data_IF_538595393594
#
_entry.id   IF_538595393594
#
_cell.length_a   1.000
_cell.length_b   1.000
_cell.length_c   1.000
_cell.angle_alpha   90.00
_cell.angle_beta   90.00
_cell.angle_gamma   90.00
#
_symmetry.space_group_name_H-M   'P 1'
#
loop_
_entity.id
_entity.type
_entity.pdbx_description
1 polymer ?
#
# COMPACT_ATOMS: atom_id res chain seq x y z
N UNK A 1 -46.72 -3.98 6.89
CA UNK A 1 -45.74 -3.02 6.12
C UNK A 1 -45.79 -4.02 4.87
N UNK A 2 -44.97 -3.04 3.42
CA UNK A 2 -44.67 -4.08 2.34
C UNK A 2 -43.88 -3.42 1.64
N UNK A 3 -43.52 -3.94 0.96
CA UNK A 3 -42.13 -3.42 -0.05
C UNK A 3 -43.17 -3.07 -1.71
N UNK A 4 -42.73 -1.46 -2.16
CA UNK A 4 -43.00 -1.17 -2.72
C UNK A 4 -42.43 -0.82 -4.22
N UNK A 5 -42.18 -1.47 -5.00
CA UNK A 5 -41.61 -1.23 -6.31
C UNK A 5 -41.63 0.45 -7.21
N UNK A 6 -40.58 0.60 -7.24
CA UNK A 6 -40.34 2.09 -8.08
C UNK A 6 -39.54 2.08 -9.08
N UNK A 7 -40.02 2.32 -10.01
CA UNK A 7 -38.97 2.63 -11.84
C UNK A 7 -39.19 3.87 -12.16
N UNK A 8 -37.53 4.05 -12.81
CA UNK A 8 -36.79 5.21 -13.00
C UNK A 8 -36.59 4.94 -14.34
N UNK A 9 -36.61 5.48 -15.29
CA UNK A 9 -35.91 5.79 -16.71
C UNK A 9 -34.98 6.70 -16.42
N UNK A 10 -33.72 6.49 -16.86
CA UNK A 10 -32.71 7.58 -17.02
C UNK A 10 -31.41 6.57 -18.01
N UNK A 11 -31.16 7.13 -18.97
CA UNK A 11 -29.84 7.51 -19.29
C UNK A 11 -30.01 6.25 -20.04
N UNK A 12 -31.38 5.67 -20.90
CA UNK A 12 -31.79 4.34 -21.53
C UNK A 12 -32.00 3.40 -21.14
N UNK A 13 -31.79 3.38 -19.56
CA UNK A 13 -31.45 2.11 -18.87
C UNK A 13 -32.70 2.39 -17.72
N UNK A 14 -33.62 1.66 -17.94
CA UNK A 14 -35.04 0.98 -16.30
C UNK A 14 -33.95 0.77 -15.13
N UNK A 15 -34.09 1.56 -14.35
CA UNK A 15 -33.06 1.57 -12.97
C UNK A 15 -34.87 1.21 -11.97
N UNK A 16 -34.88 0.12 -11.29
CA UNK A 16 -35.84 -0.84 -10.50
C UNK A 16 -35.25 -0.61 -9.09
N UNK A 17 -36.05 0.39 -8.14
CA UNK A 17 -35.72 0.43 -6.76
C UNK A 17 -36.62 -0.17 -5.81
N UNK A 18 -36.40 -0.36 -4.25
CA UNK A 18 -37.16 -1.08 -3.48
C UNK A 18 -37.55 0.14 -2.50
N UNK A 19 -38.70 -0.18 -2.18
CA UNK A 19 -39.28 1.23 -0.45
C UNK A 19 -40.14 0.46 0.12
N UNK A 20 -39.61 0.06 1.71
CA UNK A 20 -40.17 -0.72 2.53
C UNK A 20 -41.83 0.49 3.10
N UNK A 21 -42.67 0.04 2.99
CA UNK A 21 -43.99 1.19 2.97
C UNK A 21 -44.88 0.50 4.09
N UNK A 22 -45.18 1.60 4.80
CA UNK A 22 -46.33 1.29 5.83
C UNK A 22 -47.48 1.87 5.44
N UNK A 23 -49.19 1.69 6.36
CA UNK A 23 -50.11 2.25 5.89
C UNK A 23 -50.51 2.87 6.96
N UNK A 24 -50.85 3.80 7.21
CA UNK A 24 -51.06 4.49 7.89
C UNK A 24 -52.67 5.22 7.71
N UNK A 25 -53.29 4.99 8.72
CA UNK A 25 -54.73 5.31 9.24
C UNK A 25 -54.85 6.92 9.11
N UNK A 26 -55.18 8.14 8.16
CA UNK A 26 -55.36 9.46 8.49
C UNK A 26 -56.77 10.22 8.41
N UNK A 27 -56.75 11.07 8.39
CA UNK A 27 -58.69 11.38 8.73
C UNK A 27 -59.21 11.66 7.69
N UNK A 28 -58.27 11.58 6.02
CA UNK A 28 -58.89 11.51 5.02
C UNK A 28 -58.85 9.73 4.21
N UNK A 29 -58.72 8.96 5.12
CA UNK A 29 -58.61 7.52 4.76
C UNK A 29 -56.90 7.00 4.95
N UNK A 30 -57.13 5.33 4.60
CA UNK A 30 -55.81 5.70 4.44
C UNK A 30 -54.96 5.26 3.48
N UNK A 31 -53.38 6.07 4.14
CA UNK A 31 -52.13 6.74 3.32
C UNK A 31 -51.03 5.41 3.31
N UNK A 32 -49.67 5.54 2.18
CA UNK A 32 -48.76 5.25 2.54
C UNK A 32 -47.91 5.57 3.14
N UNK A 33 -46.87 5.72 3.92
CA UNK A 33 -45.99 6.11 4.48
C UNK A 33 -44.41 5.06 3.82
N UNK A 34 -43.67 5.90 3.49
CA UNK A 34 -42.49 5.10 3.16
C UNK A 34 -41.73 4.79 4.53
N UNK A 35 -41.39 4.15 4.85
CA UNK A 35 -40.20 3.99 6.15
C UNK A 35 -39.01 4.00 5.87
N UNK A 36 -38.16 3.49 4.49
CA UNK A 36 -36.92 3.20 4.59
C UNK A 36 -37.04 3.34 2.87
N UNK A 37 -35.92 3.48 2.15
CA UNK A 37 -35.69 3.00 0.76
C UNK A 37 -34.64 2.16 0.87
N UNK A 38 -34.55 0.90 0.32
CA UNK A 38 -33.46 0.02 0.46
C UNK A 38 -32.70 0.02 -0.86
N UNK A 39 -32.56 1.00 -1.84
CA UNK A 39 -32.01 1.15 -2.67
C UNK A 39 -32.01 -0.10 -4.18
N UNK A 40 -31.45 -0.52 -4.60
CA UNK A 40 -31.37 -1.64 -6.10
C UNK A 40 -30.93 -2.54 -5.75
N UNK A 41 -31.72 -3.81 -5.88
CA UNK A 41 -31.71 -5.00 -5.57
C UNK A 41 -31.28 -6.23 -6.50
N UNK A 42 -29.84 -6.73 -6.57
CA UNK A 42 -29.28 -8.21 -7.56
C UNK A 42 -30.98 -8.78 -7.45
N UNK A 43 -31.38 -9.29 -8.83
CA UNK A 43 -31.90 -10.96 -9.33
C UNK A 43 -31.23 -12.08 -7.97
N UNK A 44 -29.64 -12.15 -7.66
CA UNK A 44 -29.50 -12.99 -6.66
C UNK A 44 -29.48 -12.43 -5.12
N UNK A 45 -29.24 -10.95 -4.87
CA UNK A 45 -29.80 -10.77 -3.36
C UNK A 45 -31.35 -10.47 -3.16
N UNK A 46 -32.12 -11.13 -4.16
CA UNK A 46 -33.80 -11.17 -3.91
C UNK A 46 -33.91 -12.12 -3.57
N UNK A 47 -33.63 -13.50 -4.74
CA UNK A 47 -33.40 -14.74 -4.41
C UNK A 47 -32.83 -14.91 -3.02
N UNK A 48 -31.96 -14.21 -2.35
CA UNK A 48 -31.35 -14.45 -1.21
C UNK A 48 -32.35 -14.15 0.00
N UNK A 49 -33.11 -12.69 -0.06
CA UNK A 49 -34.28 -11.98 0.80
C UNK A 49 -35.10 -13.77 1.06
N UNK A 50 -35.80 -14.22 -0.07
CA UNK A 50 -36.61 -15.00 -0.55
C UNK A 50 -36.87 -16.04 0.25
N UNK A 51 -35.29 -16.70 0.06
CA UNK A 51 -34.98 -18.21 0.58
C UNK A 51 -34.61 -18.06 2.20
N UNK A 52 -34.50 -17.02 2.94
CA UNK A 52 -34.83 -16.50 4.22
C UNK A 52 -36.29 -16.66 4.88
N UNK A 53 -36.82 -15.80 3.65
CA UNK A 53 -38.18 -16.79 3.73
C UNK A 53 -39.14 -17.43 4.51
N UNK A 54 -38.30 -18.40 3.90
CA UNK A 54 -39.12 -19.97 3.84
C UNK A 54 -38.34 -20.74 5.28
N UNK A 55 -37.45 -19.78 5.71
CA UNK A 55 -36.19 -20.54 6.65
C UNK A 55 -37.13 -19.67 8.39
N UNK A 56 -38.53 -20.20 8.91
CA UNK A 56 -39.00 -19.67 9.78
C UNK A 56 -38.82 -21.06 10.94
N UNK A 57 -38.59 -21.20 11.88
CA UNK A 57 -38.65 -22.16 13.25
C UNK A 57 -40.02 -21.73 13.76
N UNK A 58 -40.56 -20.81 13.16
CA UNK A 58 -41.73 -20.33 14.40
C UNK A 58 -43.26 -20.79 13.61
N UNK A 59 -43.88 -21.67 14.46
CA UNK A 59 -45.15 -22.21 13.94
C UNK A 59 -46.52 -21.26 13.46
N UNK A 60 -46.00 -20.16 13.95
CA UNK A 60 -47.07 -18.67 13.75
C UNK A 60 -46.86 -18.03 12.70
N UNK A 61 -45.97 -18.24 12.46
CA UNK A 61 -44.97 -17.25 10.89
C UNK A 61 -45.30 -18.53 9.34
N UNK A 62 -45.80 -19.78 9.68
CA UNK A 62 -46.08 -20.50 9.14
C UNK A 62 -47.57 -20.99 8.58
N UNK A 63 -48.42 -20.22 9.41
CA UNK A 63 -49.35 -19.72 9.42
C UNK A 63 -50.11 -18.88 8.24
N UNK A 64 -49.01 -17.62 8.19
CA UNK A 64 -49.38 -16.49 8.06
C UNK A 64 -48.77 -16.72 6.20
N UNK A 65 -49.78 -17.05 5.64
CA UNK A 65 -49.07 -17.06 4.23
C UNK A 65 -48.93 -15.55 3.73
N UNK A 66 -47.60 -15.11 4.00
CA UNK A 66 -47.23 -13.60 3.71
C UNK A 66 -46.96 -13.97 2.35
N UNK A 67 -47.17 -12.89 1.15
CA UNK A 67 -47.39 -12.79 -0.13
C UNK A 67 -45.66 -12.46 0.17
N UNK A 68 -45.00 -12.99 -0.84
CA UNK A 68 -43.47 -13.13 -1.07
C UNK A 68 -43.39 -11.82 -1.17
N UNK A 69 -41.72 -11.41 -0.53
CA UNK A 69 -41.79 -9.72 -0.01
C UNK A 69 -41.06 -9.30 -1.55
N UNK A 70 -40.71 -10.02 -2.57
CA UNK A 70 -41.15 -9.85 -4.25
C UNK A 70 -42.12 -10.63 -4.88
N UNK A 71 -43.01 -10.17 -5.75
CA UNK A 71 -43.85 -10.78 -6.33
C UNK A 71 -42.81 -11.14 -7.68
N UNK A 72 -42.78 -12.50 -7.78
CA UNK A 72 -42.11 -13.25 -8.40
C UNK A 72 -42.90 -13.38 -9.86
N UNK A 73 -42.88 -12.09 -10.68
CA UNK A 73 -43.21 -12.29 -12.07
C UNK A 73 -41.87 -12.35 -12.55
N UNK A 74 -41.74 -14.00 -13.08
CA UNK A 74 -40.94 -14.60 -14.10
C UNK A 74 -39.56 -14.95 -13.61
N UNK A 75 -39.88 -16.67 -13.31
CA UNK A 75 -38.80 -17.66 -13.29
C UNK A 75 -37.61 -17.59 -14.46
N UNK A 76 -37.68 -16.58 -14.84
CA UNK A 76 -36.27 -16.46 -15.21
C UNK A 76 -34.74 -16.31 -15.28
N UNK A 77 -34.84 -15.50 -13.75
CA UNK A 77 -33.73 -15.21 -13.62
C UNK A 77 -32.86 -16.88 -13.43
N UNK A 78 -31.46 -16.70 -14.07
CA UNK A 78 -30.77 -18.23 -13.66
C UNK A 78 -30.13 -17.91 -12.88
N UNK A 79 -29.67 -17.10 -12.01
CA UNK A 79 -28.53 -16.66 -10.95
C UNK A 79 -28.82 -17.51 -9.80
N UNK A 80 -27.22 -17.72 -9.61
CA UNK A 80 -27.50 -18.42 -8.31
C UNK A 80 -28.01 -17.81 -7.12
N UNK A 81 -27.96 -18.36 -5.82
CA UNK A 81 -28.41 -17.83 -4.56
C UNK A 81 -26.87 -17.73 -4.07
N UNK A 82 -26.81 -15.97 -3.74
CA UNK A 82 -25.51 -16.21 -2.77
C UNK A 82 -25.22 -17.24 -1.96
N UNK A 83 -24.30 -18.13 -2.25
CA UNK A 83 -23.62 -18.12 -0.43
C UNK A 83 -23.74 -18.07 0.95
N UNK A 84 -24.96 -18.11 1.46
CA UNK A 84 -25.08 -17.38 3.04
C UNK A 84 -24.09 -17.72 4.03
N UNK A 85 -23.24 -17.30 4.63
CA UNK A 85 -22.33 -17.37 5.51
C UNK A 85 -22.85 -17.18 7.34
N UNK A 86 -22.89 -17.75 8.20
CA UNK A 86 -23.45 -16.97 9.23
C UNK A 86 -22.22 -16.55 9.70
N UNK A 87 -22.14 -15.55 10.08
CA UNK A 87 -20.78 -14.71 10.83
C UNK A 87 -21.08 -14.68 12.41
N UNK A 88 -20.48 -14.99 13.24
CA UNK A 88 -20.59 -14.88 14.64
C UNK A 88 -20.00 -13.71 14.88
N UNK A 89 -20.93 -12.47 15.05
CA UNK A 89 -20.53 -10.73 15.44
C UNK A 89 -19.56 -10.46 16.56
N UNK A 90 -19.89 -11.41 17.52
CA UNK A 90 -19.39 -11.29 18.90
C UNK A 90 -18.02 -12.08 18.82
N UNK A 91 -17.79 -12.82 17.80
CA UNK A 91 -16.37 -13.59 17.65
C UNK A 91 -15.75 -12.78 16.71
N UNK A 92 -15.71 -11.65 15.99
CA UNK A 92 -15.06 -10.76 15.09
C UNK A 92 -14.02 -10.41 16.21
N UNK A 93 -12.67 -10.43 15.57
CA UNK A 93 -11.45 -9.85 15.81
C UNK A 93 -10.13 -9.45 14.96
N UNK A 94 -9.85 -8.18 15.59
CA UNK A 94 -8.84 -7.60 14.52
C UNK A 94 -7.98 -7.61 15.14
N UNK A 95 -7.05 -8.81 13.64
CA UNK A 95 -5.81 -9.73 14.06
C UNK A 95 -4.56 -9.28 13.11
N UNK A 96 -3.59 -9.05 13.38
CA UNK A 96 -2.02 -8.89 12.58
C UNK A 96 -2.25 -7.35 11.88
N UNK A 97 -3.26 -6.57 12.84
CA UNK A 97 -3.06 -4.73 12.17
C UNK A 97 -1.08 -4.89 11.82
N UNK A 98 -1.54 -4.14 10.46
CA UNK A 98 -0.20 -4.00 9.37
C UNK A 98 -0.54 -2.21 8.58
N UNK A 99 0.84 -1.54 9.15
CA UNK A 99 0.80 -0.21 8.39
C UNK A 99 0.65 -0.24 7.34
N UNK A 100 0.19 0.74 6.71
CA UNK A 100 -0.75 0.84 4.90
C UNK A 100 0.08 1.85 4.16
N UNK A 101 -0.38 3.13 4.98
CA UNK A 101 -0.41 4.70 4.52
C UNK A 101 1.01 5.17 3.56
N UNK A 102 1.53 4.93 4.73
CA UNK A 102 2.97 5.72 4.43
C UNK A 102 4.02 4.36 3.44
N UNK A 103 3.81 3.08 3.70
CA UNK A 103 4.89 2.18 2.87
C UNK A 103 4.25 2.40 1.39
N UNK A 104 2.31 2.27 1.18
CA UNK A 104 1.88 2.83 -0.06
C UNK A 104 2.49 4.13 -0.73
N UNK A 105 2.40 5.19 0.12
CA UNK A 105 2.80 6.54 -0.79
C UNK A 105 4.50 6.47 -0.65
N UNK A 106 5.25 5.19 -0.04
CA UNK A 106 6.79 5.88 -0.30
C UNK A 106 6.65 4.61 -1.99
N UNK A 107 6.49 3.28 -1.58
CA UNK A 107 6.31 2.50 -2.78
C UNK A 107 5.44 3.05 -3.96
N UNK A 108 4.70 3.72 -3.80
CA UNK A 108 4.46 4.83 -4.99
C UNK A 108 4.87 5.56 -5.68
N UNK A 109 5.72 6.64 -4.86
CA UNK A 109 6.98 7.61 -4.91
C UNK A 109 8.17 6.96 -5.77
N UNK A 110 8.52 5.76 -4.87
CA UNK A 110 9.46 4.84 -5.82
C UNK A 110 9.07 4.77 -7.02
N UNK A 111 7.93 4.21 -7.41
CA UNK A 111 7.28 3.46 -8.66
C UNK A 111 7.40 4.64 -10.07
N UNK A 112 7.07 6.21 -8.91
CA UNK A 112 6.30 7.14 -9.89
C UNK A 112 8.29 8.21 -10.15
N UNK A 113 9.17 7.89 -9.32
CA UNK A 113 10.68 7.46 -9.85
C UNK A 113 10.97 7.01 -10.63
N UNK A 114 10.51 5.92 -11.46
CA UNK A 114 11.02 4.70 -12.32
C UNK A 114 11.68 3.84 -11.16
N UNK A 115 12.36 4.20 -10.53
CA UNK A 115 13.32 3.63 -9.44
C UNK A 115 13.28 1.85 -9.28
N UNK A 116 12.10 1.50 -9.27
CA UNK A 116 11.47 0.01 -9.56
C UNK A 116 11.66 -0.63 -11.09
N UNK A 117 11.83 0.23 -12.30
CA UNK A 117 12.11 -0.22 -13.69
C UNK A 117 13.15 -0.19 -13.30
N UNK A 118 13.70 0.70 -13.53
CA UNK A 118 15.30 1.30 -13.20
C UNK A 118 16.57 -0.15 -12.57
N UNK A 119 16.29 -0.64 -11.61
CA UNK A 119 16.64 -1.62 -10.53
C UNK A 119 16.51 -3.24 -11.15
N UNK A 120 14.94 -3.16 -11.71
CA UNK A 120 14.90 -4.43 -12.22
C UNK A 120 15.69 -4.63 -13.97
N UNK A 121 16.20 -2.93 -14.70
CA UNK A 121 16.72 -3.61 -15.33
C UNK A 121 18.51 -3.27 -15.04
N UNK A 122 19.07 -2.84 -14.36
CA UNK A 122 20.21 -2.78 -13.57
C UNK A 122 20.88 -3.89 -13.12
N UNK A 123 20.06 -4.79 -12.36
CA UNK A 123 19.94 -5.82 -11.58
C UNK A 123 19.72 -7.07 -11.91
N UNK A 124 20.34 -7.82 -12.90
CA UNK A 124 20.02 -9.04 -13.96
C UNK A 124 19.59 -10.01 -12.76
N UNK A 125 18.37 -10.88 -13.32
CA UNK A 125 17.68 -11.98 -12.20
C UNK A 125 19.41 -13.18 -12.36
N UNK A 126 19.55 -13.62 -10.80
CA UNK A 126 20.83 -13.91 -10.81
C UNK A 126 19.71 -15.55 -10.00
N UNK A 127 20.58 -16.18 -9.31
CA UNK A 127 19.39 -17.45 -8.50
C UNK A 127 19.08 -17.32 -7.64
N UNK A 128 18.98 -16.17 -7.25
CA UNK A 128 18.37 -15.42 -5.89
C UNK A 128 16.65 -15.92 -5.99
N UNK A 129 15.66 -16.03 -4.73
CA UNK A 129 14.38 -16.54 -4.62
C UNK A 129 13.53 -15.05 -4.74
N UNK A 130 14.20 -14.11 -4.74
CA UNK A 130 13.83 -12.44 -4.76
C UNK A 130 14.71 -11.44 -5.81
N UNK A 131 13.99 -11.13 -6.95
CA UNK A 131 15.49 -9.59 -7.63
C UNK A 131 15.72 -8.96 -6.25
N UNK A 132 17.45 -8.67 -6.47
CA UNK A 132 17.60 -7.51 -5.76
C UNK A 132 17.04 -6.17 -5.60
N UNK A 133 16.09 -6.26 -6.78
CA UNK A 133 15.46 -4.58 -7.09
C UNK A 133 14.01 -4.27 -5.80
N UNK A 134 13.66 -5.79 -5.31
CA UNK A 134 12.76 -5.47 -4.79
C UNK A 134 13.23 -5.78 -2.96
N UNK A 135 14.75 -5.95 -2.90
CA UNK A 135 15.39 -5.72 -1.55
C UNK A 135 15.91 -4.41 -1.46
N UNK A 136 15.95 -3.62 -2.25
CA UNK A 136 16.68 -2.34 -2.77
C UNK A 136 15.43 -1.30 -2.67
N UNK A 137 14.39 -1.81 -2.74
CA UNK A 137 13.13 -0.99 -2.44
C UNK A 137 12.46 -1.15 -1.51
N UNK A 138 12.47 -2.48 -0.69
CA UNK A 138 12.33 -2.37 0.72
C UNK A 138 13.37 -1.79 1.54
N UNK A 139 14.23 -1.37 1.29
CA UNK A 139 15.60 -0.37 2.35
C UNK A 139 15.30 0.22 1.92
N UNK A 140 15.17 1.27 0.95
CA UNK A 140 14.75 2.69 0.55
C UNK A 140 12.99 2.97 1.21
N UNK A 141 12.15 2.14 1.06
CA UNK A 141 11.33 2.96 1.91
C UNK A 141 11.12 2.30 3.52
N UNK A 142 11.97 1.06 3.54
CA UNK A 142 12.22 1.46 5.18
C UNK A 142 12.83 2.64 5.92
N UNK A 143 13.80 3.07 5.09
CA UNK A 143 14.29 4.60 5.65
C UNK A 143 13.34 5.30 5.30
N UNK A 144 12.48 5.61 4.63
CA UNK A 144 11.95 6.80 4.71
C UNK A 144 10.27 6.53 5.54
N UNK A 145 10.05 5.37 6.20
CA UNK A 145 8.97 5.22 7.14
C UNK A 145 9.89 4.55 8.44
N UNK A 146 10.54 4.29 8.75
CA UNK A 146 11.31 3.87 9.88
C UNK A 146 12.45 3.68 10.10
N UNK A 147 13.28 5.24 9.92
CA UNK A 147 14.82 5.15 10.02
C UNK A 147 15.39 4.42 10.67
N UNK A 148 15.97 3.22 10.97
CA UNK A 148 16.71 2.58 11.89
C UNK A 148 17.94 1.21 10.74
N UNK A 149 18.44 0.25 11.65
CA UNK A 149 19.58 -0.85 10.70
C UNK A 149 18.65 -1.58 9.75
N UNK A 150 19.54 -1.82 9.27
CA UNK A 150 18.77 -2.64 8.00
C UNK A 150 18.11 -4.43 8.83
N UNK A 151 18.75 -4.55 9.95
CA UNK A 151 18.23 -5.57 10.74
C UNK A 151 16.77 -4.98 11.57
N UNK A 152 16.87 -4.05 12.14
CA UNK A 152 15.46 -3.80 12.32
C UNK A 152 14.24 -3.73 11.41
N UNK A 153 14.47 -3.02 10.05
CA UNK A 153 13.97 -3.01 8.91
C UNK A 153 13.20 -4.49 8.33
N UNK A 154 14.54 -5.80 8.66
CA UNK A 154 13.76 -7.18 8.62
C UNK A 154 12.89 -7.33 9.30
N UNK A 155 13.34 -7.95 10.55
CA UNK A 155 12.70 -7.92 11.97
C UNK A 155 11.70 -7.56 12.22
N UNK A 156 11.39 -6.20 12.80
CA UNK A 156 10.59 -5.71 12.86
C UNK A 156 9.79 -4.86 12.34
N UNK A 157 10.27 -4.07 11.57
CA UNK A 157 9.39 -2.85 11.19
C UNK A 157 8.41 -4.15 9.31
N UNK A 158 9.28 -4.55 8.47
CA UNK A 158 8.41 -5.31 7.54
C UNK A 158 7.64 -5.87 7.76
N UNK A 159 8.18 -7.21 8.62
CA UNK A 159 6.37 -7.94 8.95
C UNK A 159 5.10 -7.21 9.64
N UNK A 160 5.42 -5.71 10.38
CA UNK A 160 4.41 -5.05 10.39
C UNK A 160 3.88 -4.48 9.89
N UNK A 161 3.94 -4.31 8.83
CA UNK A 161 3.80 -3.03 7.15
C UNK A 161 3.01 -4.15 6.36
N UNK A 162 1.85 -3.49 5.34
CA UNK A 162 1.50 -4.26 4.12
C UNK A 162 2.41 -4.53 2.99
N UNK A 163 3.45 -4.00 3.36
CA UNK A 163 4.05 -3.85 2.16
C UNK A 163 4.93 -5.52 1.36
N UNK A 164 4.58 -6.33 1.71
CA UNK A 164 4.96 -7.67 1.55
C UNK A 164 3.67 -7.79 1.03
N UNK A 165 2.60 -7.72 1.27
CA UNK A 165 0.69 -7.51 0.23
C UNK A 165 1.59 -6.71 -1.05
N UNK A 166 1.65 -5.88 -0.90
CA UNK A 166 2.23 -4.75 -1.81
C UNK A 166 2.71 -5.16 -3.14
N UNK A 167 3.63 -5.92 -2.87
CA UNK A 167 5.37 -6.45 -3.45
C UNK A 167 4.95 -7.85 -3.79
N UNK A 168 3.84 -8.68 -3.25
CA UNK A 168 4.07 -10.17 -3.50
C UNK A 168 4.92 -11.24 -2.67
N UNK A 169 5.65 -10.55 -1.47
CA UNK A 169 6.94 -10.89 -0.73
C UNK A 169 6.59 -11.40 0.77
N UNK A 170 6.28 -12.95 0.68
CA UNK A 170 6.89 -12.72 2.38
C UNK A 170 7.75 -12.19 3.31
N UNK A 171 7.68 -12.39 4.37
CA UNK A 171 8.23 -11.46 5.46
C UNK A 171 9.34 -12.25 5.79
N UNK A 172 9.40 -14.09 5.74
CA UNK A 172 10.95 -15.16 6.06
C UNK A 172 11.21 -15.02 4.83
N UNK A 173 11.37 -14.19 3.60
CA UNK A 173 12.16 -13.93 2.26
C UNK A 173 12.81 -12.53 2.52
N UNK A 174 12.73 -11.74 3.60
CA UNK A 174 13.17 -10.87 3.34
C UNK A 174 13.97 -10.40 5.18
N UNK A 175 15.19 -11.12 5.55
CA UNK A 175 16.03 -10.98 6.11
C UNK A 175 17.27 -10.33 6.57
N UNK A 176 17.75 -10.04 7.49
CA UNK A 176 19.16 -8.96 7.48
C UNK A 176 20.24 -9.40 6.69
N UNK A 177 20.66 -10.52 6.59
CA UNK A 177 21.76 -10.56 5.92
C UNK A 177 21.43 -10.55 3.84
N UNK A 178 20.59 -10.40 3.82
CA UNK A 178 19.99 -10.17 2.02
C UNK A 178 20.04 -8.67 2.35
N UNK A 179 19.18 -7.93 2.97
CA UNK A 179 19.71 -6.18 2.81
C UNK A 179 21.25 -6.02 3.27
N UNK A 180 22.21 -6.46 3.72
CA UNK A 180 23.28 -6.23 3.93
C UNK A 180 23.95 -6.50 2.61
N UNK A 181 23.81 -7.09 1.84
CA UNK A 181 24.43 -7.90 0.69
C UNK A 181 23.57 -7.13 -0.60
N UNK A 182 22.76 -6.47 -0.41
CA UNK A 182 22.05 -5.80 -1.66
C UNK A 182 23.05 -4.20 -1.85
N UNK A 183 23.54 -4.02 -0.92
CA UNK A 183 24.20 -3.07 -0.81
C UNK A 183 25.45 -3.16 -2.01
N UNK A 184 26.25 -3.75 -2.05
CA UNK A 184 27.23 -4.60 -3.14
C UNK A 184 26.75 -4.48 -4.34
N UNK A 185 25.37 -5.14 -4.47
CA UNK A 185 24.75 -4.99 -5.60
C UNK A 185 24.52 -3.95 -6.28
N UNK A 186 24.40 -3.23 -5.30
CA UNK A 186 23.61 -1.17 -5.72
C UNK A 186 25.26 -0.42 -6.23
N UNK A 187 26.04 -1.05 -4.93
CA UNK A 187 27.44 0.04 -5.28
C UNK A 187 28.00 0.33 -6.83
N UNK A 188 28.29 -0.92 -7.71
CA UNK A 188 28.75 -0.63 -8.55
C UNK A 188 27.61 -0.29 -9.82
N UNK A 189 26.55 0.53 -9.70
CA UNK A 189 25.49 0.73 -10.47
C UNK A 189 25.41 2.65 -10.12
N UNK A 190 26.00 3.13 -9.18
CA UNK A 190 26.07 4.40 -8.49
C UNK A 190 25.73 5.40 -9.15
N UNK A 191 26.32 5.47 -10.87
CA UNK A 191 26.64 6.73 -11.96
C UNK A 191 25.24 6.28 -12.44
N UNK A 192 25.05 5.16 -12.59
CA UNK A 192 23.60 4.92 -13.58
C UNK A 192 22.71 5.80 -12.62
N UNK A 193 22.47 5.17 -11.37
CA UNK A 193 21.15 5.79 -10.72
C UNK A 193 21.68 7.26 -10.66
N UNK A 194 22.29 7.71 -10.23
CA UNK A 194 22.51 9.86 -10.05
C UNK A 194 21.83 9.65 -11.23
N UNK A 195 22.50 9.46 -12.74
CA UNK A 195 22.00 9.58 -13.84
C UNK A 195 20.47 9.59 -13.75
N UNK A 196 20.17 8.74 -13.56
CA UNK A 196 18.71 8.53 -13.60
C UNK A 196 17.71 9.06 -12.57
N UNK A 197 17.97 9.55 -11.43
CA UNK A 197 17.48 10.27 -10.48
C UNK A 197 17.87 12.01 -11.15
N UNK A 198 18.50 12.42 -11.28
CA UNK A 198 18.96 13.92 -12.39
C UNK A 198 17.61 13.82 -13.38
N UNK A 199 17.53 12.74 -14.48
CA UNK A 199 16.89 12.87 -15.52
C UNK A 199 15.36 12.63 -14.72
N UNK A 200 15.12 12.45 -13.88
CA UNK A 200 13.77 12.29 -13.59
C UNK A 200 13.39 13.36 -12.68
N UNK A 201 14.43 14.02 -11.82
CA UNK A 201 14.11 15.27 -11.27
C UNK A 201 13.37 16.24 -11.78
N UNK A 202 14.44 16.48 -13.15
CA UNK A 202 14.30 17.36 -14.57
C UNK A 202 12.90 16.93 -15.26
N UNK A 203 12.37 16.12 -15.45
CA UNK A 203 10.95 15.43 -15.85
C UNK A 203 9.88 15.38 -14.89
N UNK A 204 9.78 15.50 -13.54
CA UNK A 204 8.90 15.09 -12.70
C UNK A 204 8.70 16.69 -11.97
N UNK A 205 9.84 17.06 -11.60
CA UNK A 205 10.18 18.04 -10.87
C UNK A 205 10.49 19.91 -11.36
N UNK A 206 10.72 19.97 -12.37
CA UNK A 206 11.32 20.76 -13.25
C UNK A 206 12.80 21.04 -12.39
N UNK A 207 13.52 20.19 -12.27
CA UNK A 207 14.76 20.69 -11.40
C UNK A 207 16.12 21.02 -12.31
N UNK A 208 15.95 22.45 -12.08
CA UNK A 208 17.65 23.27 -13.04
C UNK A 208 18.85 23.10 -12.29
N UNK A 209 19.97 22.92 -13.27
CA UNK A 209 21.34 22.34 -13.16
C UNK A 209 22.06 23.55 -13.33
N UNK A 210 22.18 24.48 -13.75
CA UNK A 210 22.49 25.53 -13.99
C UNK A 210 23.58 26.21 -12.67
N UNK A 211 23.07 25.72 -11.72
CA UNK A 211 23.92 26.30 -10.21
C UNK A 211 23.92 24.36 -9.53
N UNK A 212 24.94 24.33 -9.23
CA UNK A 212 24.74 23.14 -8.41
C UNK A 212 25.38 23.61 -6.74
N UNK A 213 24.58 23.14 -5.82
CA UNK A 213 25.43 23.53 -4.58
C UNK A 213 25.54 21.91 -4.17
N UNK A 214 27.28 22.26 -3.57
CA UNK A 214 28.29 21.41 -3.30
C UNK A 214 28.54 21.42 -1.38
N UNK A 215 28.46 20.58 -0.93
CA UNK A 215 28.55 20.67 0.52
C UNK A 215 29.54 19.40 0.70
N UNK A 216 30.35 19.55 1.73
CA UNK A 216 31.27 17.91 1.59
C UNK A 216 31.65 17.67 3.81
N UNK A 217 30.91 17.42 3.94
CA UNK A 217 30.94 16.26 5.42
C UNK A 217 31.73 15.41 5.47
N UNK A 218 32.28 15.64 6.50
CA UNK A 218 33.11 14.20 7.44
C UNK A 218 32.45 13.51 8.79
N UNK A 219 32.43 12.25 8.21
CA UNK A 219 32.47 11.36 8.82
C UNK A 219 33.19 10.25 9.96
N UNK A 220 33.48 9.02 10.93
CA UNK A 220 34.29 8.82 11.61
C UNK A 220 33.73 7.04 11.63
N UNK A 221 34.74 6.19 11.73
CA UNK A 221 34.26 5.06 12.18
C UNK A 221 35.00 4.87 13.54
N UNK A 222 33.78 4.19 14.16
CA UNK A 222 34.29 3.46 16.13
C UNK A 222 35.19 2.22 15.55
N UNK A 223 34.67 1.76 14.62
CA UNK A 223 36.22 0.24 14.05
C UNK A 223 37.36 0.58 13.43
N UNK A 224 38.02 -0.25 13.09
CA UNK A 224 39.73 -0.06 12.95
C UNK A 224 39.69 0.26 11.51
N UNK A 225 38.21 -0.09 10.49
CA UNK A 225 38.10 0.20 9.10
C UNK A 225 39.20 -0.40 8.53
N UNK A 226 39.53 -1.78 8.56
CA UNK A 226 41.40 -2.12 8.38
C UNK A 226 40.96 -2.05 6.52
N UNK A 227 39.72 -2.73 5.75
CA UNK A 227 39.08 -2.87 5.10
C UNK A 227 38.74 -2.06 3.72
N UNK A 228 39.20 -0.73 4.13
CA UNK A 228 38.35 0.63 3.89
C UNK A 228 39.64 1.25 3.64
N UNK A 229 39.51 1.10 2.38
CA UNK A 229 41.32 2.49 1.46
C UNK A 229 40.93 3.78 1.62
N UNK A 230 39.57 4.11 1.94
CA UNK A 230 39.52 5.87 2.03
C UNK A 230 39.41 6.09 3.60
N UNK A 231 39.33 5.15 4.47
CA UNK A 231 39.17 5.66 5.65
C UNK A 231 40.56 6.12 6.49
N UNK A 232 40.82 7.55 6.83
CA UNK A 232 41.86 7.60 6.90
C UNK A 232 41.86 8.80 8.15
N UNK A 233 43.42 8.53 9.00
CA UNK A 233 43.16 9.75 10.09
C UNK A 233 43.54 11.06 9.92
N UNK A 234 42.25 11.79 10.09
CA UNK A 234 42.31 12.91 10.06
C UNK A 234 42.14 14.07 10.72
N UNK A 235 41.79 15.42 9.86
CA UNK A 235 41.14 17.05 10.63
C UNK A 235 39.45 16.13 10.84
N UNK A 236 39.37 16.39 12.04
CA UNK A 236 37.87 15.75 12.89
C UNK A 236 37.18 16.94 12.84
N UNK A 237 36.06 17.80 12.42
CA UNK A 237 34.67 18.37 12.60
C UNK A 237 34.05 18.21 14.14
N UNK A 238 34.34 16.53 14.60
CA UNK A 238 33.64 16.19 15.67
C UNK A 238 34.96 15.83 16.60
N UNK A 239 36.19 16.47 16.79
CA UNK A 239 37.23 16.29 17.55
C UNK A 239 37.25 15.05 18.27
N UNK A 240 37.50 14.02 17.13
CA UNK A 240 37.82 12.73 17.02
C UNK A 240 38.69 12.21 16.09
N UNK A 241 39.57 12.60 16.57
CA UNK A 241 41.23 12.68 16.13
C UNK A 241 42.02 11.29 15.98
N UNK A 242 41.25 9.98 17.32
CA UNK A 242 41.18 8.67 17.21
C UNK A 242 40.94 8.19 16.29
N UNK A 243 39.80 8.48 15.67
CA UNK A 243 38.95 7.74 14.76
C UNK A 243 39.74 7.57 13.17
N UNK A 244 39.81 7.05 12.39
CA UNK A 244 39.76 6.96 10.59
C UNK A 244 38.19 7.69 10.34
N UNK A 245 38.60 8.24 9.59
CA UNK A 245 37.63 8.81 9.03
C UNK A 245 37.48 9.08 7.60
N UNK A 246 36.22 9.31 6.51
CA UNK A 246 35.88 9.63 4.86
C UNK A 246 35.09 11.09 5.21
N UNK A 247 35.22 11.23 4.25
CA UNK A 247 34.76 12.98 3.53
C UNK A 247 33.71 12.62 2.80
N UNK A 248 32.51 12.89 2.78
CA UNK A 248 31.47 13.08 1.94
C UNK A 248 31.31 13.90 1.49
N UNK A 249 30.86 13.81 -0.27
CA UNK A 249 30.27 15.43 -0.99
C UNK A 249 29.13 15.07 -1.48
N UNK A 250 28.55 15.91 -1.03
CA UNK A 250 26.81 16.05 -1.88
C UNK A 250 26.61 16.86 -2.69
N UNK A 251 25.99 16.46 -3.99
CA UNK A 251 25.55 17.35 -4.69
C UNK A 251 24.20 17.68 -4.92
N UNK A 252 23.67 18.82 -4.60
CA UNK A 252 22.07 18.74 -4.52
C UNK A 252 21.93 20.42 -5.72
N UNK A 253 20.59 20.11 -6.46
CA UNK A 253 20.11 21.28 -6.89
C UNK A 253 20.03 22.49 -6.22
N UNK A 254 19.83 23.37 -6.29
CA UNK A 254 19.17 25.33 -5.83
C UNK A 254 17.80 24.75 -4.83
N UNK A 255 17.16 23.86 -5.98
CA UNK A 255 16.06 23.32 -5.04
C UNK A 255 15.71 22.38 -4.16
N UNK A 256 17.40 22.19 -3.79
CA UNK A 256 17.69 21.13 -2.82
C UNK A 256 17.34 19.24 -2.87
N UNK A 257 17.24 18.88 -4.28
CA UNK A 257 17.26 17.86 -4.77
C UNK A 257 18.42 17.22 -4.84
N UNK A 258 18.88 16.05 -3.97
CA UNK A 258 20.21 15.37 -4.28
C UNK A 258 20.40 14.17 -5.44
N UNK A 259 21.22 14.64 -6.53
CA UNK A 259 21.21 13.88 -7.34
C UNK A 259 22.40 13.25 -7.99
N UNK A 260 23.58 13.71 -6.49
CA UNK A 260 24.78 12.87 -6.60
C UNK A 260 25.56 12.80 -5.17
N UNK A 261 26.90 11.52 -5.00
CA UNK A 261 27.43 12.37 -4.03
C UNK A 261 28.76 11.78 -4.98
N UNK A 262 29.56 11.87 -3.32
CA UNK A 262 31.01 11.11 -3.92
C UNK A 262 31.99 10.86 -2.49
N UNK A 263 32.72 9.90 -2.35
CA UNK A 263 33.01 9.12 -1.33
C UNK A 263 34.81 9.79 -1.44
N UNK A 264 35.29 10.17 -0.45
CA UNK A 264 36.64 10.99 -0.56
C UNK A 264 37.72 10.41 0.69
N UNK A 265 38.81 10.16 0.77
CA UNK A 265 39.92 9.79 1.67
C UNK A 265 39.60 10.92 2.70
N UNK A 266 39.37 10.32 4.19
CA UNK A 266 39.80 11.49 5.42
C UNK A 266 40.87 12.39 4.79
N UNK A 267 40.43 13.82 4.98
CA UNK A 267 41.62 14.41 4.76
C UNK A 267 43.14 14.18 5.77
N UNK A 268 44.02 14.18 5.05
CA UNK A 268 45.70 14.08 5.65
C UNK A 268 45.54 15.13 6.60
N UNK A 269 46.07 15.40 7.63
CA UNK A 269 46.93 17.17 8.46
C UNK A 269 47.76 17.48 7.97
#
# INVERSE_FOLDING_TARGET
>A
MFLKRHQRRKDGKTHSYWALTETVRTSKGPRHRTVAYLGESTPSERKGWAHLEQQPDDPVLKALHQASLFECENDKDTEEVPKLVHVRINGVRVEKTRDFGDVWLALSAWRALGLEKLFLNLIPEGKEEISWAYIVGIMVIGRVCSPGSERHTAQDWYPQTSLGDLLNLDSEQVYAQRLYRALDTVFPRKVRIEQHLKKRFGELLNAEYELVLYDITSTYFEGEAQSNELAQRGYSRDRRFDCKQVCIALMTTTGGLPFGYEAFRGEPK
#
